data_IF_397439998497
#
_entry.id   IF_397439998497
#
_cell.length_a   1.000
_cell.length_b   1.000
_cell.length_c   1.000
_cell.angle_alpha   90.00
_cell.angle_beta   90.00
_cell.angle_gamma   90.00
#
_symmetry.space_group_name_H-M   'P 1'
#
loop_
_entity.id
_entity.type
_entity.pdbx_description
1 polymer ?
#
# COMPACT_ATOMS: atom_id res chain seq x y z
N UNK A 1 6.52 -19.68 -27.59
CA UNK A 1 6.90 -19.14 -25.91
C UNK A 1 5.52 -18.77 -25.39
N UNK A 2 4.89 -20.44 -25.20
CA UNK A 2 3.69 -20.54 -24.64
C UNK A 2 4.28 -21.14 -23.91
N UNK A 3 4.29 -21.19 -22.46
CA UNK A 3 3.97 -22.72 -21.16
C UNK A 3 4.61 -21.98 -19.88
N UNK A 4 4.09 -20.29 -19.62
CA UNK A 4 5.16 -19.98 -18.17
C UNK A 4 3.91 -19.77 -16.99
N UNK A 5 2.96 -20.08 -17.40
CA UNK A 5 1.74 -19.87 -16.94
C UNK A 5 1.31 -20.85 -16.20
N UNK A 6 1.50 -22.01 -16.24
CA UNK A 6 0.86 -23.35 -15.51
C UNK A 6 2.04 -24.15 -14.50
N UNK A 7 3.00 -23.44 -13.77
CA UNK A 7 4.13 -24.41 -12.95
C UNK A 7 4.76 -23.53 -12.03
N UNK A 8 4.96 -22.33 -11.83
CA UNK A 8 5.17 -21.70 -10.91
C UNK A 8 4.36 -21.14 -9.39
N UNK A 9 4.49 -22.58 -8.59
CA UNK A 9 3.73 -21.98 -6.68
C UNK A 9 4.29 -21.01 -6.06
N UNK A 10 5.56 -19.87 -6.91
CA UNK A 10 6.61 -19.16 -6.65
C UNK A 10 6.53 -17.94 -7.52
N UNK A 11 5.73 -17.45 -7.76
CA UNK A 11 5.29 -16.16 -8.58
C UNK A 11 4.24 -15.21 -8.08
N UNK A 12 4.71 -14.22 -7.90
CA UNK A 12 3.50 -13.17 -7.87
C UNK A 12 3.24 -12.44 -8.57
N UNK A 13 2.34 -11.61 -8.68
CA UNK A 13 1.75 -10.52 -10.15
C UNK A 13 1.19 -10.00 -8.84
N UNK A 14 1.40 -7.86 -8.99
CA UNK A 14 1.30 -6.75 -8.04
C UNK A 14 1.28 -6.07 -8.89
N UNK A 15 0.65 -4.73 -8.37
CA UNK A 15 1.00 -3.41 -9.02
C UNK A 15 1.13 -2.52 -7.50
N UNK A 16 2.24 -2.30 -8.13
CA UNK A 16 2.85 -0.76 -7.08
C UNK A 16 3.71 0.18 -7.35
N UNK A 17 3.38 1.71 -7.24
CA UNK A 17 4.93 2.65 -7.80
C UNK A 17 4.67 2.70 -9.38
N UNK A 18 2.90 2.88 -9.68
CA UNK A 18 2.81 2.73 -10.61
C UNK A 18 3.33 1.93 -12.12
N UNK A 19 3.36 0.47 -11.81
CA UNK A 19 4.16 -0.34 -12.47
C UNK A 19 3.20 -1.91 -12.28
N UNK A 20 3.24 -2.53 -13.30
CA UNK A 20 2.88 -4.37 -12.77
C UNK A 20 3.74 -4.33 -12.86
N UNK A 21 4.17 -5.10 -11.91
CA UNK A 21 5.48 -6.31 -11.61
C UNK A 21 4.89 -7.61 -11.52
N UNK A 22 5.98 -8.60 -11.91
CA UNK A 22 5.98 -10.10 -11.71
C UNK A 22 6.99 -10.46 -11.17
N UNK A 23 6.69 -10.96 -9.63
CA UNK A 23 8.31 -11.48 -8.89
C UNK A 23 7.95 -12.75 -8.89
N UNK A 24 9.35 -13.20 -8.02
CA UNK A 24 9.50 -14.82 -8.44
C UNK A 24 10.93 -14.75 -7.22
N UNK A 25 10.34 -15.88 -6.26
CA UNK A 25 11.77 -16.36 -5.54
C UNK A 25 12.32 -17.23 -6.55
N UNK A 26 13.92 -16.84 -6.65
CA UNK A 26 14.83 -17.71 -6.81
C UNK A 26 15.69 -18.66 -6.14
N UNK A 27 16.16 -18.06 -4.88
CA UNK A 27 16.20 -19.18 -3.58
C UNK A 27 16.52 -18.36 -2.60
N UNK A 28 16.59 -18.60 -1.17
CA UNK A 28 16.92 -17.71 0.32
C UNK A 28 17.03 -16.30 -0.34
N UNK A 29 18.28 -15.87 -1.35
CA UNK A 29 18.89 -14.32 -1.25
C UNK A 29 18.59 -13.46 -2.40
N UNK A 30 17.77 -14.71 -3.41
CA UNK A 30 17.27 -13.70 -5.02
C UNK A 30 16.01 -13.83 -5.34
N UNK A 31 15.30 -12.61 -5.49
CA UNK A 31 14.44 -12.21 -6.22
C UNK A 31 14.30 -12.37 -7.50
N UNK A 32 14.02 -12.49 -8.43
CA UNK A 32 13.52 -12.04 -9.55
C UNK A 32 12.49 -11.02 -9.91
N UNK A 33 12.59 -10.59 -10.85
CA UNK A 33 11.46 -9.34 -11.23
C UNK A 33 11.35 -9.00 -12.37
N UNK A 34 9.82 -8.72 -13.30
CA UNK A 34 10.06 -8.09 -14.59
C UNK A 34 8.82 -7.29 -14.77
N UNK A 35 8.87 -6.49 -15.60
CA UNK A 35 8.11 -5.12 -15.20
C UNK A 35 7.16 -5.48 -16.53
N UNK A 36 6.00 -5.65 -16.09
CA UNK A 36 5.05 -5.99 -17.09
C UNK A 36 4.51 -5.07 -17.95
N UNK A 37 4.34 -3.68 -17.38
CA UNK A 37 3.58 -3.27 -17.96
C UNK A 37 4.37 -1.06 -17.17
N UNK A 38 4.53 -0.45 -17.54
CA UNK A 38 4.44 1.09 -16.65
C UNK A 38 3.02 1.75 -16.93
N UNK A 39 2.40 2.35 -16.04
CA UNK A 39 0.97 3.22 -15.57
C UNK A 39 1.40 4.46 -16.47
N UNK A 40 3.10 4.85 -15.98
CA UNK A 40 3.56 6.36 -15.76
C UNK A 40 4.90 6.46 -15.96
N UNK A 41 5.78 7.33 -16.33
CA UNK A 41 6.79 8.01 -16.78
C UNK A 41 8.24 7.21 -15.44
N UNK A 42 8.75 6.57 -14.47
CA UNK A 42 9.18 6.69 -13.51
C UNK A 42 10.43 6.46 -14.18
N UNK A 43 11.85 7.29 -13.65
CA UNK A 43 12.80 7.54 -13.81
C UNK A 43 13.82 6.73 -13.25
N UNK A 44 13.64 6.31 -11.83
CA UNK A 44 13.89 5.60 -10.82
C UNK A 44 14.47 4.18 -11.57
N UNK A 45 15.62 3.77 -10.95
CA UNK A 45 15.97 2.27 -11.19
C UNK A 45 14.80 1.13 -10.75
N UNK A 46 14.28 0.18 -11.43
CA UNK A 46 13.38 -0.83 -11.13
C UNK A 46 14.17 -1.84 -9.66
N UNK A 47 15.43 -1.66 -9.36
CA UNK A 47 16.23 -2.03 -8.46
C UNK A 47 16.13 -1.48 -7.03
N UNK A 48 16.18 0.11 -7.40
CA UNK A 48 15.86 1.11 -6.15
C UNK A 48 14.25 0.71 -5.80
N UNK A 49 14.00 0.98 -6.54
CA UNK A 49 12.02 0.69 -6.64
C UNK A 49 12.06 -0.82 -5.18
N UNK A 50 12.31 -1.86 -5.98
CA UNK A 50 12.13 -2.92 -5.24
C UNK A 50 12.73 -2.68 -3.95
N UNK A 51 14.04 -2.17 -3.78
CA UNK A 51 14.50 -2.36 -2.11
C UNK A 51 14.01 -1.38 -1.71
N UNK A 52 13.73 -0.41 -2.09
CA UNK A 52 12.52 0.26 -0.99
C UNK A 52 11.34 -0.12 -0.49
N UNK A 53 10.85 -0.59 -1.73
CA UNK A 53 9.27 -1.13 -1.39
C UNK A 53 9.67 -2.45 -0.07
N UNK A 54 10.10 -3.33 -0.56
CA UNK A 54 10.88 -3.97 0.72
C UNK A 54 11.37 -4.08 1.95
N UNK A 55 12.30 -2.47 1.64
CA UNK A 55 12.92 -2.03 2.80
C UNK A 55 14.09 -3.08 2.89
N UNK A 56 14.50 -3.62 1.72
CA UNK A 56 16.00 -4.26 1.90
C UNK A 56 17.42 -3.90 2.76
N UNK A 57 17.16 -2.35 3.05
CA UNK A 57 18.33 -2.01 3.68
C UNK A 57 18.09 -2.48 5.23
N UNK A 58 16.73 -2.98 5.65
CA UNK A 58 16.54 -3.45 7.08
C UNK A 58 17.69 -4.11 7.55
N UNK A 59 17.85 -4.96 8.61
CA UNK A 59 18.39 -6.06 8.59
C UNK A 59 17.25 -6.67 9.28
N UNK A 60 16.70 -7.99 9.17
CA UNK A 60 15.62 -8.27 9.56
C UNK A 60 16.11 -9.75 10.94
N UNK A 61 17.60 -10.09 10.59
CA UNK A 61 18.21 -11.47 11.23
C UNK A 61 18.43 -10.47 12.78
N UNK A 62 19.15 -9.11 12.51
CA UNK A 62 19.38 -8.40 13.42
C UNK A 62 18.08 -8.35 14.47
N UNK A 63 17.18 -7.89 13.88
CA UNK A 63 16.17 -7.79 14.26
C UNK A 63 14.92 -8.53 15.02
N UNK A 64 15.00 -9.34 14.74
CA UNK A 64 15.19 -10.74 15.10
C UNK A 64 15.82 -11.43 16.22
N UNK A 65 17.00 -11.56 16.13
CA UNK A 65 17.89 -11.49 17.45
C UNK A 65 17.34 -10.34 19.12
N UNK A 66 17.09 -9.41 18.30
CA UNK A 66 17.23 -8.24 19.32
C UNK A 66 15.52 -8.55 19.79
N UNK A 67 14.36 -8.97 18.80
CA UNK A 67 12.99 -8.86 19.54
C UNK A 67 13.09 -10.32 20.78
N UNK A 68 13.96 -11.61 19.97
CA UNK A 68 14.02 -12.39 20.84
C UNK A 68 14.59 -12.34 22.06
N UNK A 69 15.54 -11.62 22.45
CA UNK A 69 16.57 -11.11 23.42
C UNK A 69 15.25 -10.72 24.55
N UNK A 70 14.20 -9.41 24.07
CA UNK A 70 13.79 -8.93 25.11
C UNK A 70 12.19 -9.19 25.19
N UNK A 71 11.64 -10.48 24.60
CA UNK A 71 10.69 -11.20 24.38
C UNK A 71 10.38 -12.57 24.32
N UNK A 72 10.72 -13.11 25.60
CA UNK A 72 10.03 -15.26 25.77
C UNK A 72 9.75 -15.36 24.80
N UNK A 73 8.04 -14.57 24.60
CA UNK A 73 7.37 -15.24 23.80
C UNK A 73 7.58 -15.79 22.23
N UNK A 74 8.00 -14.38 21.49
CA UNK A 74 9.09 -14.24 20.06
C UNK A 74 9.88 -15.10 20.12
N UNK A 75 10.67 -15.21 21.15
CA UNK A 75 12.09 -15.90 21.25
C UNK A 75 11.57 -17.27 21.12
N UNK A 76 10.40 -17.98 21.62
CA UNK A 76 10.22 -19.31 21.37
C UNK A 76 9.12 -19.34 20.53
N UNK A 77 8.64 -18.58 20.08
CA UNK A 77 7.93 -18.32 18.02
C UNK A 77 9.05 -18.58 17.37
N UNK A 78 10.18 -18.03 17.33
CA UNK A 78 11.07 -18.10 16.21
C UNK A 78 12.03 -19.37 16.42
N UNK A 79 11.75 -20.42 17.95
CA UNK A 79 12.70 -21.30 17.91
C UNK A 79 11.71 -22.57 17.93
N UNK A 80 10.73 -22.41 17.43
CA UNK A 80 9.76 -23.61 17.26
C UNK A 80 9.06 -23.45 15.68
N UNK A 81 8.82 -22.28 15.42
CA UNK A 81 8.18 -21.81 14.00
C UNK A 81 8.96 -21.22 13.21
N UNK A 82 10.20 -20.84 13.16
CA UNK A 82 10.98 -19.65 12.72
C UNK A 82 11.25 -19.88 11.01
N UNK A 83 11.34 -21.30 10.57
CA UNK A 83 10.80 -21.58 9.10
C UNK A 83 9.35 -20.77 8.40
N UNK A 84 8.75 -20.55 9.70
CA UNK A 84 6.92 -20.10 9.23
C UNK A 84 7.50 -18.54 8.73
N UNK A 85 7.82 -18.38 9.96
CA UNK A 85 8.45 -16.54 10.14
C UNK A 85 8.89 -15.97 9.51
N UNK A 86 10.29 -16.71 8.64
CA UNK A 86 11.15 -15.85 8.58
C UNK A 86 11.09 -14.96 7.38
N UNK A 87 11.74 -14.01 7.16
CA UNK A 87 11.74 -13.10 6.12
C UNK A 87 9.99 -12.32 6.38
N UNK A 88 9.37 -12.02 7.10
CA UNK A 88 8.38 -11.60 7.04
C UNK A 88 8.57 -9.17 7.50
N UNK A 89 8.30 -9.15 6.87
CA UNK A 89 8.68 -7.59 6.24
C UNK A 89 7.47 -6.61 5.89
N UNK A 90 7.56 -5.66 6.32
CA UNK A 90 6.74 -4.44 6.82
C UNK A 90 7.35 -3.82 5.32
N UNK A 91 5.76 -3.92 4.34
CA UNK A 91 6.25 -2.83 3.06
C UNK A 91 6.11 -1.60 3.39
N UNK A 92 6.87 -0.85 2.24
CA UNK A 92 6.98 0.48 1.93
C UNK A 92 6.01 1.20 0.34
N UNK A 93 4.62 0.92 1.14
CA UNK A 93 3.88 1.11 0.20
C UNK A 93 3.81 2.49 -0.05
N UNK A 94 3.08 2.99 -1.26
CA UNK A 94 2.69 4.51 -1.58
C UNK A 94 2.07 5.09 -0.30
N UNK A 95 1.58 6.40 -0.26
CA UNK A 95 1.11 6.71 1.18
C UNK A 95 -0.57 7.23 1.19
N UNK A 96 -0.74 7.80 -0.34
CA UNK A 96 -1.89 7.58 -0.81
C UNK A 96 -2.63 6.37 -0.57
N UNK A 97 -2.08 4.99 -1.47
CA UNK A 97 -2.86 4.16 -1.55
C UNK A 97 -3.42 3.62 -0.61
N UNK A 98 -1.86 3.39 0.53
CA UNK A 98 -1.91 2.97 1.95
C UNK A 98 -2.92 3.90 2.98
N UNK A 99 -3.23 5.21 2.71
CA UNK A 99 -3.82 5.81 3.07
C UNK A 99 -5.72 4.87 3.20
N UNK A 100 -6.41 5.13 1.90
CA UNK A 100 -7.05 3.97 1.61
C UNK A 100 -7.63 2.80 1.54
N UNK A 101 -6.14 2.05 1.74
CA UNK A 101 -6.45 0.75 2.28
C UNK A 101 -6.91 0.66 3.74
N UNK A 102 -6.63 1.55 4.42
CA UNK A 102 -6.47 1.28 5.65
C UNK A 102 -8.22 2.19 6.33
N UNK A 103 -8.34 3.03 5.22
CA UNK A 103 -9.70 3.57 5.82
C UNK A 103 -10.61 2.46 5.18
N UNK A 104 -10.26 1.44 4.22
CA UNK A 104 -11.33 -0.10 4.19
C UNK A 104 -11.00 -0.75 5.43
N UNK A 105 -10.14 -0.87 5.49
CA UNK A 105 -9.84 -1.86 6.81
C UNK A 105 -10.53 -1.84 8.54
N UNK A 106 -11.03 -0.32 8.40
CA UNK A 106 -11.65 -0.44 9.83
C UNK A 106 -13.41 -1.01 9.86
N UNK A 107 -13.07 -1.62 10.90
CA UNK A 107 -13.85 -3.32 11.09
C UNK A 107 -14.35 -3.76 10.24
N UNK A 108 -13.45 -4.29 9.59
CA UNK A 108 -13.24 -5.42 8.00
C UNK A 108 -12.50 -6.37 8.21
N UNK A 109 -12.94 -7.65 7.31
CA UNK A 109 -11.72 -8.84 7.39
C UNK A 109 -11.21 -8.30 5.70
N UNK A 110 -9.54 -9.92 5.67
CA UNK A 110 -8.77 -9.25 5.05
C UNK A 110 -9.48 -9.60 3.36
N UNK A 111 -10.18 -10.54 3.55
CA UNK A 111 -10.77 -11.16 1.88
C UNK A 111 -11.66 -10.01 1.42
N UNK A 112 -12.44 -8.90 2.23
CA UNK A 112 -13.42 -8.01 2.06
C UNK A 112 -12.33 -6.81 1.89
N UNK A 113 -11.13 -6.58 2.54
CA UNK A 113 -10.97 -5.13 2.32
C UNK A 113 -10.06 -5.33 0.85
N UNK A 114 -9.53 -7.20 0.35
CA UNK A 114 -8.56 -7.12 -1.39
C UNK A 114 -10.01 -6.49 -1.82
N UNK A 115 -11.00 -7.28 -1.92
CA UNK A 115 -12.45 -6.80 -2.92
C UNK A 115 -12.64 -5.35 -2.90
N UNK A 116 -12.15 -4.84 -1.56
CA UNK A 116 -12.58 -3.08 -2.13
C UNK A 116 -11.81 -2.65 -2.63
N UNK A 117 -10.56 -2.82 -2.15
CA UNK A 117 -8.98 -2.30 -2.81
C UNK A 117 -9.28 -2.23 -4.20
N UNK A 118 -9.47 -3.78 -4.83
CA UNK A 118 -9.84 -4.30 -6.12
C UNK A 118 -11.36 -3.10 -7.00
N UNK A 119 -12.09 -3.46 -6.23
CA UNK A 119 -13.22 -2.33 -6.56
C UNK A 119 -12.66 -0.68 -6.90
N UNK A 120 -12.29 -0.36 -6.42
CA UNK A 120 -11.94 1.19 -5.82
C UNK A 120 -10.83 1.70 -7.33
N UNK A 121 -10.01 0.39 -7.41
CA UNK A 121 -8.90 0.12 -8.46
C UNK A 121 -9.94 0.17 -9.65
N UNK A 122 -11.12 -0.45 -10.35
CA UNK A 122 -11.99 -0.56 -10.95
C UNK A 122 -12.60 0.75 -11.55
N UNK A 123 -13.08 1.21 -10.30
CA UNK A 123 -13.86 2.24 -10.39
C UNK A 123 -12.91 3.44 -10.63
N UNK A 124 -11.31 4.16 -10.16
CA UNK A 124 -11.16 5.38 -10.05
C UNK A 124 -9.64 5.09 -10.85
N UNK A 125 -9.19 3.76 -11.27
CA UNK A 125 -7.81 3.71 -11.65
C UNK A 125 -8.04 3.57 -13.19
N UNK A 126 -6.60 3.94 -13.36
CA UNK A 126 -6.17 3.47 -14.98
C UNK A 126 -6.33 1.57 -15.40
N UNK A 127 -6.79 1.61 -15.95
CA UNK A 127 -6.48 -0.03 -16.27
C UNK A 127 -6.04 -0.36 -17.62
N UNK A 128 -5.46 -1.20 -17.29
CA UNK A 128 -4.81 -2.31 -18.41
C UNK A 128 -4.53 -3.42 -18.57
N UNK A 129 -5.20 -4.08 -20.01
CA UNK A 129 -5.12 -5.49 -20.38
C UNK A 129 -3.92 -6.22 -20.82
N UNK A 130 -3.22 -7.25 -20.34
CA UNK A 130 -2.07 -7.80 -20.61
C UNK A 130 -2.73 -9.44 -21.22
N UNK A 131 -1.97 -10.16 -21.66
CA UNK A 131 -2.09 -11.20 -22.41
C UNK A 131 -2.50 -12.48 -21.24
N UNK A 132 -2.11 -11.97 -19.81
CA UNK A 132 -2.39 -12.73 -18.94
C UNK A 132 -3.36 -12.22 -17.68
N UNK A 133 -3.50 -10.87 -17.77
CA UNK A 133 -4.89 -10.75 -17.21
C UNK A 133 -5.13 -9.08 -17.25
N UNK A 134 -6.24 -8.61 -16.45
CA UNK A 134 -6.31 -7.25 -16.56
C UNK A 134 -5.69 -6.63 -15.17
N UNK A 135 -5.41 -6.25 -15.18
CA UNK A 135 -5.03 -5.53 -14.27
C UNK A 135 -5.19 -3.59 -13.80
N UNK A 136 -5.25 -2.75 -13.18
CA UNK A 136 -5.56 -1.71 -12.92
C UNK A 136 -4.62 -0.95 -11.65
N UNK A 137 -4.39 0.44 -12.37
CA UNK A 137 -3.09 0.89 -10.71
C UNK A 137 -3.79 1.71 -10.21
N UNK A 138 -3.46 1.68 -8.90
CA UNK A 138 -4.12 2.70 -8.13
C UNK A 138 -4.32 3.82 -8.26
N UNK A 139 -5.78 4.59 -8.12
CA UNK A 139 -6.21 6.33 -8.86
C UNK A 139 -5.53 7.26 -8.10
N UNK A 140 -4.83 7.69 -9.40
CA UNK A 140 -4.30 9.50 -9.13
C UNK A 140 -5.09 9.93 -8.27
N UNK A 141 -4.63 11.24 -7.32
CA UNK A 141 -5.34 12.14 -6.50
C UNK A 141 -6.16 12.99 -7.44
N UNK A 142 -6.01 13.11 -8.80
CA UNK A 142 -6.53 13.47 -9.65
C UNK A 142 -7.53 12.74 -10.42
N UNK A 143 -7.52 11.79 -10.60
CA UNK A 143 -8.44 10.91 -10.54
C UNK A 143 -9.47 10.89 -10.06
N UNK A 144 -9.46 10.79 -8.36
CA UNK A 144 -10.22 10.87 -7.26
C UNK A 144 -11.30 11.92 -7.61
N UNK A 145 -10.18 13.33 -7.54
CA UNK A 145 -10.95 14.27 -7.50
C UNK A 145 -12.15 14.79 -8.59
N UNK A 146 -11.53 14.03 -9.44
CA UNK A 146 -12.55 14.17 -10.85
C UNK A 146 -14.01 13.68 -10.46
N UNK A 147 -13.82 12.47 -10.03
CA UNK A 147 -15.08 11.53 -10.04
C UNK A 147 -15.76 12.22 -8.67
N UNK A 148 -15.47 12.97 -7.93
CA UNK A 148 -15.44 13.42 -6.52
C UNK A 148 -17.61 13.69 -6.04
N UNK A 149 -17.41 14.42 -7.19
CA UNK A 149 -19.26 14.94 -7.44
C UNK A 149 -20.67 13.31 -6.78
N UNK A 150 -20.16 12.10 -7.83
CA UNK A 150 -20.65 10.87 -7.14
C UNK A 150 -20.13 9.98 -6.97
N UNK A 151 -19.42 9.89 -5.95
CA UNK A 151 -18.16 8.98 -5.13
C UNK A 151 -18.68 8.44 -4.09
N UNK A 152 -19.16 9.53 -3.01
CA UNK A 152 -20.31 8.78 -1.87
C UNK A 152 -21.53 7.61 -2.89
N UNK A 153 -22.18 8.08 -3.80
CA UNK A 153 -23.41 7.36 -4.13
C UNK A 153 -22.83 5.89 -4.58
N UNK A 154 -21.51 5.89 -5.67
CA UNK A 154 -21.34 5.17 -6.13
C UNK A 154 -20.80 4.10 -5.45
N UNK A 155 -19.48 4.69 -4.36
CA UNK A 155 -19.33 3.57 -3.62
C UNK A 155 -20.14 2.62 -2.32
N UNK A 156 -21.33 3.72 -2.21
CA UNK A 156 -22.66 2.99 -1.49
C UNK A 156 -23.21 1.74 -2.21
N UNK A 157 -23.11 1.99 -3.72
CA UNK A 157 -23.68 0.92 -4.55
C UNK A 157 -23.15 -0.49 -4.99
N UNK A 158 -21.56 -0.10 -4.82
CA UNK A 158 -20.48 -0.49 -4.77
C UNK A 158 -20.00 -1.82 -3.29
N UNK A 159 -21.06 -1.48 -2.40
CA UNK A 159 -20.57 -2.40 -0.87
C UNK A 159 -19.88 -2.15 -0.16
N UNK A 160 -19.30 -0.30 -0.05
CA UNK A 160 -18.39 0.67 0.69
C UNK A 160 -18.86 0.60 2.18
N UNK A 161 -20.50 0.53 1.98
CA UNK A 161 -21.15 1.08 3.15
C UNK A 161 -20.86 2.66 4.15
N UNK A 162 -20.60 2.31 5.60
CA UNK A 162 -20.59 3.95 5.86
C UNK A 162 -19.11 4.33 5.30
N UNK A 163 -18.18 3.14 4.90
CA UNK A 163 -16.85 4.29 4.64
C UNK A 163 -16.40 4.62 3.13
N UNK A 164 -17.82 4.42 2.34
CA UNK A 164 -18.59 5.77 1.44
C UNK A 164 -18.10 7.24 1.78
N UNK A 165 -19.11 7.21 2.87
CA UNK A 165 -19.00 8.91 3.24
C UNK A 165 -17.78 9.36 3.93
N UNK A 166 -16.85 8.53 4.68
CA UNK A 166 -15.02 8.18 4.82
C UNK A 166 -14.35 9.08 3.67
N UNK A 167 -14.31 7.87 2.64
CA UNK A 167 -13.42 8.20 1.26
C UNK A 167 -14.04 9.56 0.75
N UNK A 168 -15.09 9.50 0.68
CA UNK A 168 -15.85 10.77 -0.24
C UNK A 168 -15.04 12.31 0.40
N UNK A 169 -15.49 11.89 1.73
CA UNK A 169 -15.08 13.27 2.76
C UNK A 169 -13.46 13.67 2.86
N UNK A 170 -12.87 12.36 2.57
CA UNK A 170 -11.46 12.44 2.61
C UNK A 170 -10.69 12.53 1.51
N UNK A 171 -11.13 12.59 0.29
CA UNK A 171 -11.10 13.13 -0.77
C UNK A 171 -11.18 14.65 -1.11
N UNK A 172 -12.38 15.38 -0.46
CA UNK A 172 -13.37 16.39 -0.58
C UNK A 172 -12.08 17.37 0.17
N UNK A 173 -11.53 16.82 1.73
CA UNK A 173 -10.43 17.57 2.25
C UNK A 173 -9.23 17.60 1.90
N UNK A 174 -8.83 16.48 1.34
CA UNK A 174 -7.53 16.47 0.90
C UNK A 174 -7.43 17.19 -0.85
N UNK A 175 -8.54 17.65 -1.20
CA UNK A 175 -8.50 18.33 -2.06
C UNK A 175 -8.93 20.06 -1.73
N UNK A 176 -9.60 20.64 -1.01
CA UNK A 176 -9.92 21.68 -0.44
C UNK A 176 -9.21 22.36 0.85
N UNK A 177 -8.70 21.31 1.72
CA UNK A 177 -7.91 22.16 2.77
C UNK A 177 -6.57 23.24 2.19
N UNK A 178 -6.71 24.13 3.04
CA UNK A 178 -5.39 25.22 2.47
C UNK A 178 -4.07 24.43 2.84
N UNK A 179 -3.78 24.08 4.15
CA UNK A 179 -3.03 23.18 4.62
C UNK A 179 -2.08 22.44 3.23
N UNK A 180 -2.95 21.32 2.77
CA UNK A 180 -2.53 20.75 1.69
C UNK A 180 -2.56 21.20 0.43
N UNK A 181 -2.97 22.22 0.18
CA UNK A 181 -2.95 23.10 -1.36
C UNK A 181 -1.10 23.41 -0.48
N UNK A 182 -1.07 24.31 -0.25
CA UNK A 182 0.29 25.27 0.19
C UNK A 182 1.21 23.88 0.63
N UNK A 183 1.20 22.88 0.93
CA UNK A 183 2.22 21.72 0.75
C UNK A 183 1.86 21.06 -0.49
N UNK A 184 1.63 21.30 -1.99
CA UNK A 184 1.85 21.22 -3.45
C UNK A 184 0.60 20.16 -4.19
N UNK A 185 -0.32 19.87 -2.53
CA UNK A 185 -1.44 19.01 -3.10
C UNK A 185 -1.80 18.12 -2.26
N UNK A 186 -2.65 16.71 -2.10
CA UNK A 186 -2.33 15.58 -1.32
C UNK A 186 -1.32 14.56 -1.17
N UNK A 187 -0.67 14.68 -2.02
CA UNK A 187 0.52 13.68 -2.47
C UNK A 187 1.88 14.34 -1.26
N UNK A 188 1.88 15.14 -1.60
CA UNK A 188 3.15 15.96 -1.65
C UNK A 188 2.72 16.50 0.14
N UNK A 189 1.57 16.23 0.35
CA UNK A 189 1.32 16.72 2.05
C UNK A 189 1.34 15.68 2.85
N UNK A 190 0.93 14.42 2.14
CA UNK A 190 1.05 12.88 2.84
C UNK A 190 2.60 12.48 2.82
N UNK A 191 3.44 12.55 1.69
CA UNK A 191 4.78 12.56 1.55
C UNK A 191 5.19 13.55 2.76
N UNK A 192 5.03 14.69 3.14
CA UNK A 192 5.47 15.43 3.88
C UNK A 192 5.61 15.28 5.16
N UNK A 193 4.08 14.11 5.84
CA UNK A 193 4.29 13.61 6.96
C UNK A 193 5.07 12.39 7.59
N UNK A 194 5.94 12.07 6.96
CA UNK A 194 6.39 11.62 6.22
C UNK A 194 8.39 12.03 6.92
N UNK A 195 8.53 13.71 7.77
CA UNK A 195 9.28 14.71 8.12
C UNK A 195 9.23 14.42 9.60
N UNK A 196 7.78 14.48 9.94
CA UNK A 196 7.28 14.69 11.31
C UNK A 196 7.66 13.63 12.17
N UNK A 197 7.55 14.16 13.41
CA UNK A 197 7.82 12.83 14.65
C UNK A 197 6.45 11.75 14.60
N UNK A 198 6.43 10.83 15.26
CA UNK A 198 5.55 10.00 15.09
C UNK A 198 3.78 10.11 15.53
N UNK A 199 3.57 10.79 16.62
CA UNK A 199 2.49 11.31 17.64
C UNK A 199 1.76 12.65 16.79
N UNK A 200 3.02 13.16 15.70
CA UNK A 200 2.80 14.58 15.36
C UNK A 200 2.21 13.96 13.93
N UNK A 201 2.98 13.39 12.78
CA UNK A 201 2.01 12.74 11.84
C UNK A 201 0.65 11.85 12.07
N UNK A 202 1.02 11.29 13.30
CA UNK A 202 -0.76 10.22 13.59
C UNK A 202 -1.58 11.70 13.91
N UNK A 203 -1.29 12.59 14.73
CA UNK A 203 -2.25 13.66 14.82
C UNK A 203 -2.61 14.07 13.62
N UNK A 204 -1.82 14.26 12.90
CA UNK A 204 -2.37 15.14 11.25
C UNK A 204 -3.37 13.99 10.75
N UNK A 205 -3.33 12.59 10.29
CA UNK A 205 -3.48 11.87 9.79
C UNK A 205 -5.28 11.22 10.12
N UNK A 206 -5.52 11.81 11.81
CA UNK A 206 -6.43 11.85 12.68
C UNK A 206 -7.54 12.59 12.05
N UNK A 207 -7.00 13.52 11.25
CA UNK A 207 -8.03 15.19 11.11
C UNK A 207 -8.80 14.68 9.82
N UNK A 208 -8.65 13.43 9.51
CA UNK A 208 -9.41 12.71 8.53
C UNK A 208 -10.50 11.76 8.66
N UNK A 209 -11.39 12.14 8.07
CA UNK A 209 -12.77 11.56 8.16
C UNK A 209 -12.28 9.96 8.19
N UNK A 210 -12.94 9.47 9.63
CA UNK A 210 -12.48 7.87 9.80
C UNK A 210 -11.77 7.33 9.76
N UNK A 211 -10.58 8.08 10.07
CA UNK A 211 -9.02 7.52 10.63
C UNK A 211 -9.12 7.88 12.20
N UNK A 212 -9.05 6.98 13.12
CA UNK A 212 -9.39 7.35 14.19
C UNK A 212 -7.32 6.36 14.94
N UNK A 213 -7.21 6.97 15.75
CA UNK A 213 -6.02 6.48 16.49
C UNK A 213 -5.35 5.29 16.01
N UNK A 214 -5.95 3.74 15.87
CA UNK A 214 -5.56 2.65 15.35
C UNK A 214 -5.04 2.80 13.64
N UNK A 215 -5.53 3.83 13.05
CA UNK A 215 -5.38 3.77 11.60
C UNK A 215 -4.12 4.53 10.84
N UNK A 216 -4.37 5.80 12.10
CA UNK A 216 -3.60 6.59 12.15
C UNK A 216 -1.66 5.84 12.72
N UNK A 217 -1.78 4.61 13.04
CA UNK A 217 -0.76 3.80 13.45
C UNK A 217 -0.65 2.89 11.99
N UNK A 218 -0.84 4.02 10.57
CA UNK A 218 -0.18 3.55 9.20
C UNK A 218 1.56 3.55 9.39
N UNK A 219 1.87 2.00 9.38
CA UNK A 219 3.75 2.00 9.60
C UNK A 219 4.42 2.94 9.25
N UNK A 220 5.05 3.91 10.02
CA UNK A 220 5.91 5.04 9.97
C UNK A 220 6.70 4.50 8.80
N UNK A 221 7.20 3.69 8.36
CA UNK A 221 8.09 3.01 7.16
C UNK A 221 7.42 3.43 5.83
N UNK A 222 5.90 3.26 5.88
CA UNK A 222 6.03 3.38 4.35
C UNK A 222 5.73 5.52 4.25
N UNK A 223 6.31 5.86 5.18
CA UNK A 223 6.34 7.63 4.52
C UNK A 223 7.72 8.08 4.97
N UNK A 224 8.20 7.78 5.84
CA UNK A 224 9.77 8.07 6.61
C UNK A 224 10.93 7.49 6.22
N UNK A 225 12.19 8.03 6.00
CA UNK A 225 13.60 7.95 6.43
C UNK A 225 14.01 8.17 7.77
#
# INVERSE_FOLDING_TARGET
MDNLLEENQNCWICVFYHRVWRLWRIDDERIGYEICHNFEEERRDPKDLLEEYFQLDVDLEQLYKEWASKCSYFRNLIEQKGEVFKGIRILKQMPLEALFAFIFSANNNISRISKMVEQFCFLYGTKIDLHFGTFYDFPTFLQLSNNLSSMEQTLRNCGFGYRAKNIFKTVEKLLNEESIKNAGGAECWLKSLGKLKYLEASKELQKLPGVGPKLANIPQNLIFK
#
